data_IF_385485635800
#
_entry.id   IF_385485635800
#
_cell.length_a   1.000
_cell.length_b   1.000
_cell.length_c   1.000
_cell.angle_alpha   90.00
_cell.angle_beta   90.00
_cell.angle_gamma   90.00
#
_symmetry.space_group_name_H-M   'P 1'
#
loop_
_entity.id
_entity.type
_entity.pdbx_description
1 polymer ?
#
# COMPACT_ATOMS: atom_id res chain seq x y z
N UNK A 1 -21.95 12.95 0.59
CA UNK A 1 -21.81 11.85 1.09
C UNK A 1 -22.86 10.91 0.31
N UNK A 2 -22.12 9.86 0.16
CA UNK A 2 -23.06 8.74 -0.66
C UNK A 2 -23.31 7.81 0.40
N UNK A 3 -23.02 7.54 1.90
CA UNK A 3 -23.82 6.78 2.95
C UNK A 3 -24.29 7.36 4.26
N UNK A 4 -25.41 7.11 4.76
CA UNK A 4 -26.18 7.90 5.83
C UNK A 4 -25.64 7.10 6.89
N UNK A 5 -25.61 7.60 8.13
CA UNK A 5 -25.03 6.95 9.22
C UNK A 5 -25.37 5.70 9.45
N UNK A 6 -26.62 5.52 9.67
CA UNK A 6 -27.60 3.94 9.38
C UNK A 6 -26.58 3.05 8.83
N UNK A 7 -26.39 3.48 7.06
CA UNK A 7 -25.71 2.22 6.54
C UNK A 7 -24.37 1.96 6.96
N UNK A 8 -23.55 3.36 7.18
CA UNK A 8 -21.92 2.97 7.75
C UNK A 8 -22.04 2.00 9.20
N UNK A 9 -23.01 2.43 9.57
CA UNK A 9 -23.17 1.89 11.44
C UNK A 9 -23.43 -0.09 10.72
N UNK A 10 -24.50 0.05 9.52
CA UNK A 10 -25.10 -1.19 9.61
C UNK A 10 -23.71 -2.04 8.58
N UNK A 11 -22.75 -1.41 8.09
CA UNK A 11 -21.57 -1.95 7.49
C UNK A 11 -20.60 -2.24 8.42
N UNK A 12 -20.54 -1.54 9.32
CA UNK A 12 -19.38 -2.06 10.65
C UNK A 12 -19.92 -3.18 11.30
N UNK A 13 -21.01 -3.32 11.80
CA UNK A 13 -21.74 -4.37 12.76
C UNK A 13 -21.75 -5.74 12.06
N UNK A 14 -22.32 -5.34 10.59
CA UNK A 14 -22.03 -6.85 9.40
C UNK A 14 -20.49 -6.99 9.78
N UNK A 15 -19.34 -6.43 9.77
CA UNK A 15 -18.16 -6.53 9.71
C UNK A 15 -17.46 -7.42 11.05
N UNK A 16 -18.37 -6.69 12.16
CA UNK A 16 -18.23 -7.32 13.51
C UNK A 16 -18.46 -8.52 13.58
N UNK A 17 -19.93 -8.87 13.16
CA UNK A 17 -20.54 -9.81 13.25
C UNK A 17 -19.51 -11.24 12.76
N UNK A 18 -18.80 -11.09 11.75
CA UNK A 18 -18.33 -11.97 10.89
C UNK A 18 -16.38 -12.18 11.91
N UNK A 19 -16.42 -11.19 12.74
CA UNK A 19 -15.36 -11.21 13.53
C UNK A 19 -13.83 -10.49 12.57
N UNK A 20 -14.78 -9.64 11.51
CA UNK A 20 -13.85 -8.64 10.77
C UNK A 20 -14.03 -7.22 11.46
N UNK A 21 -12.48 -6.45 11.61
CA UNK A 21 -12.59 -4.85 11.26
C UNK A 21 -13.12 -4.25 10.46
N UNK A 22 -13.79 -3.23 10.74
CA UNK A 22 -14.36 -2.04 9.75
C UNK A 22 -12.97 -0.91 9.46
N UNK A 23 -13.05 -0.78 7.87
CA UNK A 23 -12.20 0.37 7.53
C UNK A 23 -13.06 1.24 6.57
N UNK A 24 -12.81 2.39 6.27
CA UNK A 24 -12.89 3.40 5.61
C UNK A 24 -11.91 4.17 4.87
N UNK A 25 -12.49 4.80 3.67
CA UNK A 25 -11.22 5.98 2.64
C UNK A 25 -12.00 7.39 3.20
N UNK A 26 -11.20 7.97 3.40
CA UNK A 26 -11.36 9.30 3.33
C UNK A 26 -10.06 10.45 2.63
N UNK A 27 -10.74 11.74 2.47
CA UNK A 27 -9.65 12.59 1.69
C UNK A 27 -9.50 13.86 2.41
N UNK A 28 -9.24 14.03 3.41
CA UNK A 28 -9.26 14.91 3.93
C UNK A 28 -8.80 16.46 3.64
N UNK A 29 -7.91 16.98 2.63
CA UNK A 29 -7.07 18.03 2.28
C UNK A 29 -7.82 18.33 0.65
N UNK A 30 -8.76 17.77 0.11
CA UNK A 30 -8.69 17.81 -1.26
C UNK A 30 -10.69 18.71 -1.21
N UNK A 31 -11.02 19.17 -2.68
CA UNK A 31 -11.90 19.31 -3.14
C UNK A 31 -12.18 18.39 -4.70
N UNK A 32 -13.26 17.65 -4.79
CA UNK A 32 -13.13 16.72 -6.14
C UNK A 32 -14.51 17.19 -6.38
N UNK A 33 -15.29 18.06 -6.09
CA UNK A 33 -16.68 18.67 -6.54
C UNK A 33 -16.24 20.01 -7.60
N UNK A 34 -15.11 20.39 -7.24
CA UNK A 34 -14.41 21.74 -7.78
C UNK A 34 -15.86 22.78 -7.60
N UNK A 35 -16.83 23.25 -6.46
CA UNK A 35 -17.54 23.84 -6.97
C UNK A 35 -17.46 24.98 -5.48
N UNK A 36 -16.77 25.86 -5.77
CA UNK A 36 -16.87 26.84 -4.65
C UNK A 36 -17.43 27.44 -3.80
N UNK A 37 -18.68 27.03 -4.48
CA UNK A 37 -19.66 27.85 -3.58
C UNK A 37 -20.85 27.01 -2.88
N UNK A 38 -20.67 25.41 -2.84
CA UNK A 38 -20.48 24.18 -2.12
C UNK A 38 -19.50 24.87 -0.51
N UNK A 39 -20.81 24.09 0.20
CA UNK A 39 -20.75 24.18 1.82
C UNK A 39 -19.40 23.18 2.35
N UNK A 40 -18.70 23.82 3.24
CA UNK A 40 -17.64 22.70 4.09
C UNK A 40 -18.51 22.28 4.71
N UNK A 41 -18.05 20.53 5.00
CA UNK A 41 -18.81 19.85 5.40
C UNK A 41 -19.26 20.17 7.15
N UNK A 42 -19.97 20.88 7.82
CA UNK A 42 -20.12 21.22 8.91
C UNK A 42 -20.23 22.28 9.20
N UNK A 43 -19.84 23.35 8.14
CA UNK A 43 -20.01 24.57 8.68
C UNK A 43 -20.98 25.66 7.24
N UNK A 44 -20.86 26.58 7.35
CA UNK A 44 -21.87 27.79 6.90
C UNK A 44 -20.71 28.11 5.37
N UNK A 45 -19.38 27.85 5.37
CA UNK A 45 -18.07 28.78 5.06
C UNK A 45 -18.49 27.81 3.50
N UNK A 46 -18.36 28.48 2.73
CA UNK A 46 -18.07 27.84 0.88
C UNK A 46 -16.98 27.27 0.38
N UNK A 47 -16.53 26.73 0.13
CA UNK A 47 -15.62 26.08 -0.47
C UNK A 47 -14.34 26.76 -1.09
N UNK A 48 -14.34 27.87 -1.85
CA UNK A 48 -13.59 29.47 -1.86
C UNK A 48 -12.92 29.29 -1.07
N UNK A 49 -13.78 29.68 0.25
CA UNK A 49 -12.53 30.25 1.36
C UNK A 49 -11.47 29.69 1.89
N UNK A 50 -11.56 27.89 1.69
CA UNK A 50 -10.58 27.38 2.31
C UNK A 50 -9.85 26.74 1.15
N UNK A 51 -9.82 27.26 -0.51
CA UNK A 51 -9.01 26.41 -1.36
C UNK A 51 -7.41 27.15 -0.93
N UNK A 52 -5.93 26.31 -1.41
CA UNK A 52 -5.31 27.23 -1.76
C UNK A 52 -4.90 27.56 -2.97
N UNK A 53 -4.47 28.85 -2.86
CA UNK A 53 -4.25 29.92 -4.37
C UNK A 53 -2.76 29.86 -4.41
N UNK A 54 -2.18 30.05 -5.82
CA UNK A 54 -0.78 30.63 -5.79
C UNK A 54 -1.02 31.46 -6.67
N UNK A 55 -0.70 32.26 -7.12
CA UNK A 55 -0.78 33.16 -7.86
C UNK A 55 -2.31 33.90 -8.67
N UNK A 56 -2.81 33.90 -7.63
CA UNK A 56 -4.44 33.92 -7.89
C UNK A 56 -5.39 32.71 -8.20
N UNK A 57 -4.38 32.04 -8.73
CA UNK A 57 -5.36 30.57 -9.19
C UNK A 57 -5.34 29.36 -8.21
N UNK A 58 -6.41 28.63 -8.08
CA UNK A 58 -6.44 27.55 -6.71
C UNK A 58 -5.34 26.37 -7.42
N UNK A 59 -5.06 25.78 -6.67
CA UNK A 59 -4.24 24.76 -6.51
C UNK A 59 -4.57 23.46 -6.78
N UNK A 60 -4.34 22.69 -7.72
CA UNK A 60 -4.62 21.55 -8.08
C UNK A 60 -3.60 20.88 -8.65
N UNK A 61 -4.19 19.21 -7.88
CA UNK A 61 -3.19 17.83 -8.80
C UNK A 61 -4.09 17.06 -8.78
N UNK A 62 -3.83 16.39 -9.60
CA UNK A 62 -5.01 14.66 -9.91
C UNK A 62 -6.14 15.37 -10.70
N UNK A 63 -6.90 16.18 -10.39
CA UNK A 63 -8.18 16.80 -10.53
C UNK A 63 -8.89 17.48 -9.52
N UNK A 64 -8.16 17.06 -8.52
CA UNK A 64 -8.90 17.69 -7.02
C UNK A 64 -8.24 19.61 -7.06
N UNK A 65 -8.89 20.10 -6.27
CA UNK A 65 -8.25 21.16 -6.01
C UNK A 65 -8.28 20.84 -4.53
N UNK A 66 -6.88 21.85 -3.70
CA UNK A 66 -6.31 21.41 -2.71
C UNK A 66 -6.99 22.75 -1.62
N UNK A 67 -7.04 22.03 -0.51
CA UNK A 67 -7.69 22.81 0.73
C UNK A 67 -6.76 23.18 1.79
N UNK A 68 -7.13 24.24 2.44
CA UNK A 68 -5.74 24.70 3.81
C UNK A 68 -6.08 23.70 4.80
N UNK A 69 -5.33 22.75 5.31
CA UNK A 69 -5.06 22.05 6.72
C UNK A 69 -5.31 23.21 7.38
N UNK A 70 -4.78 24.31 7.55
CA UNK A 70 -4.91 25.41 8.69
C UNK A 70 -6.30 26.32 8.92
N UNK A 71 -6.87 26.27 7.92
CA UNK A 71 -8.39 26.91 7.81
C UNK A 71 -9.27 26.12 8.93
N UNK A 72 -9.90 27.37 10.20
CA UNK A 72 -10.56 26.76 11.61
C UNK A 72 -12.05 26.12 10.11
N UNK A 73 -12.83 26.20 9.02
CA UNK A 73 -13.82 25.83 8.58
C UNK A 73 -13.08 23.71 8.04
N UNK A 74 -11.81 23.94 7.74
CA UNK A 74 -11.02 22.52 7.50
C UNK A 74 -11.32 21.36 8.42
N UNK A 75 -10.62 21.91 9.75
CA UNK A 75 -10.45 21.71 11.16
C UNK A 75 -12.08 21.57 11.21
N UNK A 76 -13.02 21.71 11.25
CA UNK A 76 -14.36 21.32 11.51
C UNK A 76 -14.89 20.40 10.54
N UNK A 77 -14.23 20.23 9.20
CA UNK A 77 -14.96 19.04 8.58
C UNK A 77 -14.23 17.69 8.83
N UNK A 78 -13.06 17.89 9.60
CA UNK A 78 -12.32 16.88 10.09
C UNK A 78 -13.30 16.44 11.10
N UNK A 79 -13.72 17.05 12.15
CA UNK A 79 -13.97 16.80 13.33
C UNK A 79 -15.74 16.46 12.85
N UNK A 80 -16.28 16.85 12.11
CA UNK A 80 -17.81 16.41 11.75
C UNK A 80 -17.39 15.03 10.58
N UNK A 81 -16.15 14.53 10.35
CA UNK A 81 -16.35 13.11 9.75
C UNK A 81 -15.65 12.29 10.46
N UNK A 82 -14.69 12.53 11.55
CA UNK A 82 -13.98 11.67 12.29
C UNK A 82 -14.81 11.27 13.79
N UNK A 83 -15.80 12.30 14.05
CA UNK A 83 -17.32 11.77 14.42
C UNK A 83 -18.37 11.29 13.66
N UNK A 84 -18.16 10.74 12.77
CA UNK A 84 -19.58 9.99 12.18
C UNK A 84 -18.27 8.98 12.13
N UNK A 85 -16.97 8.22 11.52
CA UNK A 85 -16.15 7.05 11.53
C UNK A 85 -16.51 6.61 13.23
N UNK A 86 -16.10 6.99 14.30
CA UNK A 86 -16.23 6.89 15.38
C UNK A 86 -17.25 6.41 16.40
N UNK A 87 -18.31 7.57 15.76
CA UNK A 87 -20.10 6.90 16.51
C UNK A 87 -20.50 5.31 15.41
N UNK A 88 -19.91 5.06 13.95
CA UNK A 88 -20.17 3.96 13.28
C UNK A 88 -19.61 3.07 14.41
N UNK A 89 -17.76 3.12 14.56
CA UNK A 89 -17.42 2.11 15.27
C UNK A 89 -16.34 1.81 14.30
N UNK A 90 -15.67 2.05 13.35
CA UNK A 90 -14.71 2.15 12.62
C UNK A 90 -13.28 1.84 13.37
N UNK A 91 -12.45 0.80 12.78
CA UNK A 91 -10.76 1.26 13.27
C UNK A 91 -9.77 1.06 12.37
N UNK A 92 -10.27 0.95 10.94
CA UNK A 92 -9.26 1.62 9.87
C UNK A 92 -9.39 2.30 9.03
N UNK A 93 -8.69 3.13 9.02
CA UNK A 93 -8.85 4.74 7.39
C UNK A 93 -7.87 4.46 6.97
N UNK A 94 -8.07 4.41 5.23
CA UNK A 94 -6.92 4.94 4.39
C UNK A 94 -7.37 6.43 4.23
N UNK A 95 -6.02 7.07 4.52
CA UNK A 95 -6.85 8.89 4.27
C UNK A 95 -5.78 8.98 3.14
N UNK A 96 -5.98 9.57 1.72
CA UNK A 96 -5.37 9.82 0.53
C UNK A 96 -5.64 11.42 0.20
N UNK A 97 -4.73 11.41 -1.22
CA UNK A 97 -4.44 12.74 -1.61
C UNK A 97 -3.68 13.93 -0.77
N UNK A 98 -3.26 13.23 0.29
CA UNK A 98 -2.37 14.17 1.36
C UNK A 98 -1.55 15.04 0.88
N UNK A 99 -0.94 14.84 -0.37
CA UNK A 99 0.09 15.87 -1.00
C UNK A 99 -0.71 17.32 -0.97
N UNK A 100 -1.81 17.03 -1.52
CA UNK A 100 -2.76 18.66 -1.13
C UNK A 100 -2.77 19.35 -0.21
N UNK A 101 -2.30 18.95 0.50
CA UNK A 101 -1.97 19.65 2.32
C UNK A 101 -1.18 20.09 2.25
N UNK A 102 -0.17 19.38 1.37
CA UNK A 102 1.71 20.03 1.55
C UNK A 102 1.83 20.89 0.07
N UNK A 103 0.80 21.70 -0.34
CA UNK A 103 1.03 22.25 -1.19
C UNK A 103 1.36 23.85 -1.00
N UNK A 104 2.24 24.69 -1.95
CA UNK A 104 2.73 25.51 -1.52
C UNK A 104 1.63 26.83 -1.57
N UNK A 105 1.37 27.49 -1.55
CA UNK A 105 0.54 28.99 -1.84
C UNK A 105 0.43 29.88 -1.32
N UNK A 106 0.08 31.14 -1.97
CA UNK A 106 0.68 32.85 -1.20
C UNK A 106 0.23 32.76 -0.33
N UNK A 107 -0.91 32.53 0.37
CA UNK A 107 -1.06 32.77 1.86
C UNK A 107 -1.60 31.37 2.63
N UNK A 108 -1.45 31.15 3.89
CA UNK A 108 -2.62 30.04 4.77
C UNK A 108 -3.16 30.93 5.55
N UNK A 109 -4.34 29.86 6.29
CA UNK A 109 -5.13 31.04 7.25
C UNK A 109 -4.61 31.33 8.52
N UNK A 110 -3.90 30.09 8.66
CA UNK A 110 -3.03 30.72 10.14
C UNK A 110 -1.83 31.25 9.46
N UNK A 111 -1.48 32.65 10.09
CA UNK A 111 -0.32 33.46 9.55
C UNK A 111 0.92 33.29 10.25
N UNK A 112 1.03 32.10 10.59
CA UNK A 112 2.22 31.25 11.72
C UNK A 112 2.84 30.65 10.15
N UNK A 113 2.30 29.94 9.53
CA UNK A 113 2.54 29.03 8.53
C UNK A 113 2.67 29.96 7.39
N UNK A 114 3.90 29.09 6.88
CA UNK A 114 4.80 29.85 5.61
C UNK A 114 4.95 28.92 4.61
N UNK A 115 4.74 27.47 4.55
CA UNK A 115 5.14 26.51 3.51
C UNK A 115 4.02 25.73 4.19
N UNK A 116 3.91 25.05 2.61
CA UNK A 116 3.20 23.96 2.81
C UNK A 116 3.51 22.53 3.59
N UNK A 117 4.57 22.17 3.61
CA UNK A 117 4.65 21.56 4.96
C UNK A 117 4.50 21.73 6.02
N UNK A 118 4.87 22.79 6.37
CA UNK A 118 3.74 23.30 7.64
C UNK A 118 2.17 23.15 8.08
N UNK A 119 1.59 23.77 7.15
CA UNK A 119 0.60 24.16 6.67
C UNK A 119 -0.30 22.12 6.69
N UNK A 120 0.93 21.06 6.09
CA UNK A 120 0.27 19.82 6.22
C UNK A 120 0.60 19.21 7.44
N UNK A 121 1.37 19.52 8.28
CA UNK A 121 1.97 18.77 9.62
C UNK A 121 0.83 19.44 10.64
N UNK A 122 0.41 20.56 10.83
CA UNK A 122 -0.27 21.25 11.48
C UNK A 122 -2.14 20.73 10.85
N UNK A 123 -2.46 20.72 10.01
CA UNK A 123 -3.52 19.46 9.44
C UNK A 123 -3.42 18.40 9.58
N UNK A 124 -2.03 17.24 9.81
CA UNK A 124 -1.99 15.90 10.26
C UNK A 124 -2.04 15.71 11.73
N UNK A 125 -1.39 16.50 12.24
CA UNK A 125 -1.63 16.88 13.92
C UNK A 125 -2.96 16.66 14.31
N UNK A 126 -3.74 17.87 13.87
CA UNK A 126 -5.38 17.67 14.62
C UNK A 126 -6.23 16.76 13.59
N UNK A 127 -5.75 15.96 12.63
CA UNK A 127 -6.30 14.85 11.95
C UNK A 127 -5.88 14.08 13.22
N UNK A 128 -4.92 13.31 13.78
CA UNK A 128 -4.30 12.47 14.50
C UNK A 128 -4.90 12.73 15.87
N UNK A 129 -5.08 13.88 16.40
CA UNK A 129 -6.10 14.76 17.67
C UNK A 129 -7.30 13.84 17.43
N UNK A 130 -7.96 14.37 16.68
CA UNK A 130 -9.22 13.90 16.25
C UNK A 130 -9.82 12.74 15.77
N UNK A 131 -8.89 11.60 15.88
CA UNK A 131 -8.55 10.05 15.88
C UNK A 131 -9.07 9.22 17.44
N UNK A 132 -8.11 10.13 18.18
CA UNK A 132 -7.94 9.33 19.67
C UNK A 132 -7.25 8.39 19.73
N UNK A 133 -6.38 7.98 18.64
CA UNK A 133 -5.48 6.92 18.97
C UNK A 133 -6.35 5.59 17.93
N UNK A 134 -7.60 6.06 18.02
CA UNK A 134 -8.91 4.61 17.56
C UNK A 134 -8.28 4.02 16.52
N UNK A 135 -7.51 4.35 15.43
CA UNK A 135 -7.61 4.21 14.23
C UNK A 135 -6.27 3.67 13.52
N UNK A 136 -5.92 2.24 12.65
CA UNK A 136 -4.97 2.37 12.09
C UNK A 136 -5.19 2.81 10.98
N UNK A 137 -4.08 3.61 10.36
CA UNK A 137 -4.08 4.68 9.53
C UNK A 137 -2.98 3.77 8.57
N UNK A 138 -3.86 4.15 7.45
CA UNK A 138 -2.64 4.00 6.03
C UNK A 138 -2.38 4.95 5.17
N UNK A 139 -1.54 5.67 5.03
CA UNK A 139 -1.61 6.84 3.93
C UNK A 139 -1.02 6.53 2.68
N UNK A 140 -1.65 7.40 1.44
CA UNK A 140 -1.28 7.35 0.10
C UNK A 140 -1.74 8.78 -0.56
N UNK A 141 -0.72 8.91 -1.77
CA UNK A 141 -0.09 10.32 -1.99
C UNK A 141 0.02 11.09 -0.79
N UNK A 142 1.27 11.16 -0.47
CA UNK A 142 1.50 11.74 0.79
C UNK A 142 2.98 12.34 0.48
N UNK A 143 3.36 12.92 1.25
CA UNK A 143 5.12 13.44 1.21
C UNK A 143 5.78 11.64 2.22
N UNK A 144 6.97 11.51 1.89
CA UNK A 144 7.48 10.59 2.30
C UNK A 144 7.51 11.01 4.08
N UNK A 145 7.79 11.95 4.11
CA UNK A 145 8.11 12.65 5.15
C UNK A 145 7.37 13.85 6.10
N UNK A 146 6.87 13.75 7.43
CA UNK A 146 7.33 13.03 8.35
C UNK A 146 6.64 12.01 8.21
N UNK A 147 7.14 10.61 9.00
CA UNK A 147 6.90 9.52 8.71
C UNK A 147 5.58 8.92 9.85
N UNK A 148 5.50 9.68 11.21
CA UNK A 148 4.84 9.63 12.35
C UNK A 148 3.58 9.50 12.44
N UNK A 149 2.70 10.09 11.46
CA UNK A 149 1.04 10.30 11.45
C UNK A 149 0.29 9.17 10.57
N UNK A 150 1.24 8.13 9.95
CA UNK A 150 0.45 6.52 9.84
C UNK A 150 1.04 5.36 10.07
N UNK A 151 0.46 4.39 10.38
CA UNK A 151 1.56 3.33 10.56
C UNK A 151 1.47 2.19 8.82
N UNK A 152 1.09 3.15 7.77
CA UNK A 152 1.62 2.39 6.70
C UNK A 152 1.53 3.40 5.70
N UNK A 153 2.43 3.06 4.84
CA UNK A 153 2.18 3.88 3.21
C UNK A 153 2.22 3.09 2.13
N UNK A 154 1.38 3.66 0.96
CA UNK A 154 1.40 3.41 -0.02
C UNK A 154 3.03 3.16 -0.46
N UNK A 155 3.25 2.62 -1.31
CA UNK A 155 5.16 2.86 -2.09
C UNK A 155 4.78 2.88 -3.72
N UNK A 156 3.59 2.93 -4.25
CA UNK A 156 2.93 3.23 -5.70
C UNK A 156 1.91 3.40 -5.74
N UNK A 157 1.44 3.98 -7.41
CA UNK A 157 0.69 4.35 -7.64
C UNK A 157 -1.16 2.78 -7.60
N UNK A 158 -1.54 3.56 -7.65
CA UNK A 158 -2.66 1.81 -8.38
C UNK A 158 -2.05 0.76 -9.08
N UNK A 159 -2.40 -0.10 -8.37
CA UNK A 159 -2.13 -1.36 -8.77
C UNK A 159 -2.33 -2.63 -8.83
N UNK A 160 -2.85 -3.29 -10.46
CA UNK A 160 -4.26 -4.21 -10.50
C UNK A 160 -3.70 -5.68 -10.91
N UNK A 161 -4.14 -6.43 -11.42
CA UNK A 161 -3.69 -8.15 -11.68
C UNK A 161 -2.63 -8.55 -12.53
N UNK A 162 -1.83 -7.46 -13.35
CA UNK A 162 -1.01 -7.03 -14.46
C UNK A 162 0.58 -7.48 -13.68
N UNK A 163 1.32 -8.79 -14.94
CA UNK A 163 2.38 -8.26 -14.43
C UNK A 163 3.56 -7.24 -14.27
N UNK A 164 2.74 -5.73 -14.95
CA UNK A 164 3.69 -4.95 -15.13
C UNK A 164 2.81 -4.11 -13.63
N UNK A 165 1.67 -4.11 -13.42
CA UNK A 165 1.63 -3.76 -12.20
C UNK A 165 2.48 -3.98 -11.10
N UNK A 166 2.43 -5.12 -10.85
CA UNK A 166 3.59 -6.18 -9.90
C UNK A 166 4.62 -5.16 -10.01
N UNK A 167 5.81 -5.53 -11.30
CA UNK A 167 7.10 -5.17 -11.17
C UNK A 167 6.79 -3.34 -11.14
N UNK A 168 5.96 -2.30 -11.37
CA UNK A 168 5.70 -1.00 -11.40
C UNK A 168 5.62 -0.87 -9.73
N UNK A 169 4.90 -1.54 -8.58
CA UNK A 169 4.90 -1.68 -7.38
C UNK A 169 6.07 -1.92 -6.73
N UNK A 170 6.46 -3.28 -7.02
CA UNK A 170 7.83 -3.50 -6.35
C UNK A 170 9.35 -2.70 -7.05
N UNK A 171 8.92 -1.83 -8.09
CA UNK A 171 9.83 -0.62 -8.52
C UNK A 171 9.88 0.05 -7.48
N UNK A 172 8.88 0.49 -6.69
CA UNK A 172 8.99 1.21 -5.32
C UNK A 172 9.15 0.58 -4.21
N UNK A 173 9.35 -0.58 -3.93
CA UNK A 173 9.64 -1.63 -3.11
C UNK A 173 11.77 -2.05 -3.26
N UNK A 174 12.22 -1.52 -4.28
CA UNK A 174 13.44 -1.67 -4.96
C UNK A 174 14.12 -0.66 -3.90
N UNK A 175 13.74 0.24 -4.14
CA UNK A 175 14.16 1.92 -3.66
C UNK A 175 13.75 2.11 -2.27
N UNK A 176 13.15 1.67 -1.97
CA UNK A 176 12.14 2.19 -0.70
C UNK A 176 11.92 0.76 -0.06
N UNK A 177 12.52 0.01 0.42
CA UNK A 177 12.17 -1.12 1.13
C UNK A 177 12.09 -0.76 2.59
N UNK A 178 13.55 0.43 2.93
CA UNK A 178 14.38 0.35 4.08
C UNK A 178 13.18 1.71 4.74
N UNK A 179 11.84 1.66 4.24
CA UNK A 179 10.89 2.39 4.96
C UNK A 179 9.85 1.51 5.62
N UNK A 180 9.92 0.67 5.57
CA UNK A 180 9.60 -0.03 6.94
C UNK A 180 10.08 -0.31 8.22
N UNK A 181 11.05 0.94 8.03
CA UNK A 181 12.09 1.22 9.74
C UNK A 181 11.46 2.70 9.57
N UNK A 182 10.50 3.17 9.07
CA UNK A 182 10.43 4.64 9.32
C UNK A 182 8.39 4.03 9.04
N UNK A 183 7.86 3.86 8.67
CA UNK A 183 6.78 3.01 8.63
C UNK A 183 6.79 1.72 9.38
N UNK A 184 5.13 1.47 9.98
CA UNK A 184 5.33 -0.13 10.28
C UNK A 184 5.59 -1.04 9.38
N UNK A 185 4.60 -0.23 8.29
CA UNK A 185 4.33 -1.40 7.56
C UNK A 185 4.16 -0.79 5.55
N UNK A 186 5.23 -1.26 4.92
CA UNK A 186 4.87 -0.67 3.27
C UNK A 186 3.40 -1.29 2.80
N UNK A 187 2.81 -0.57 1.73
CA UNK A 187 1.43 -1.16 1.70
C UNK A 187 1.46 -1.25 -0.35
N UNK A 188 1.54 -2.02 -0.48
CA UNK A 188 1.66 -2.43 -2.15
C UNK A 188 0.30 -2.19 -2.64
N UNK A 189 -0.69 -1.58 -1.93
CA UNK A 189 -1.72 -1.51 -2.88
C UNK A 189 -2.78 -3.05 -2.98
N UNK A 190 -4.03 -3.13 -3.48
CA UNK A 190 -4.81 -3.99 -3.38
C UNK A 190 -4.44 -4.91 -4.37
N UNK A 191 -5.08 -6.25 -3.97
CA UNK A 191 -4.54 -7.56 -4.91
C UNK A 191 -5.43 -7.81 -5.78
N UNK A 192 -5.48 -7.25 -6.93
CA UNK A 192 -6.67 -8.31 -8.16
C UNK A 192 -6.32 -9.18 -8.23
N UNK A 193 -7.17 -10.51 -8.28
CA UNK A 193 -6.73 -11.84 -8.82
C UNK A 193 -7.60 -12.30 -10.55
N UNK A 194 -8.71 -11.30 -10.41
CA UNK A 194 -9.28 -11.51 -12.09
C UNK A 194 -9.23 -10.05 -13.05
N UNK A 195 -8.51 -10.21 -13.72
CA UNK A 195 -8.70 -9.42 -15.08
C UNK A 195 -9.17 -10.19 -16.21
N UNK A 196 -9.48 -10.09 -17.62
CA UNK A 196 -9.40 -10.87 -18.54
C UNK A 196 -7.91 -10.65 -19.12
N UNK A 197 -7.63 -11.73 -19.66
CA UNK A 197 -6.18 -12.08 -19.85
C UNK A 197 -5.37 -12.47 -18.94
N UNK A 198 -5.37 -12.34 -17.84
CA UNK A 198 -4.66 -12.37 -16.36
C UNK A 198 -4.22 -13.63 -16.32
N UNK A 199 -2.95 -14.43 -16.23
CA UNK A 199 -2.23 -15.96 -16.14
C UNK A 199 -3.00 -15.92 -14.80
N UNK A 200 -2.29 -17.32 -14.24
CA UNK A 200 -2.24 -17.38 -12.66
C UNK A 200 -0.67 -17.36 -12.42
N UNK A 201 0.06 -17.36 -12.98
CA UNK A 201 1.22 -16.95 -12.79
C UNK A 201 1.60 -15.56 -12.62
N UNK A 202 0.87 -14.18 -12.95
CA UNK A 202 0.47 -13.02 -12.66
C UNK A 202 -0.51 -12.34 -11.34
N UNK A 203 -0.93 -14.05 -11.04
CA UNK A 203 -1.78 -13.97 -9.66
C UNK A 203 -0.94 -14.04 -9.08
N UNK A 204 0.04 -15.02 -8.87
CA UNK A 204 1.43 -15.56 -7.87
C UNK A 204 2.40 -14.28 -7.59
N UNK A 205 2.50 -14.16 -9.12
CA UNK A 205 3.10 -12.70 -8.48
C UNK A 205 2.39 -11.57 -7.83
N UNK A 206 1.08 -11.26 -8.13
CA UNK A 206 0.54 -10.11 -7.76
C UNK A 206 0.55 -10.56 -5.65
N UNK A 207 0.31 -11.84 -5.51
CA UNK A 207 -0.18 -11.88 -4.25
C UNK A 207 1.53 -12.28 -3.62
N UNK A 208 2.41 -12.37 -4.25
CA UNK A 208 3.78 -12.71 -3.55
C UNK A 208 4.35 -10.70 -3.73
N UNK A 209 4.23 -10.00 -4.57
CA UNK A 209 4.23 -8.54 -4.14
C UNK A 209 3.56 -7.47 -3.10
N UNK A 210 2.40 -8.36 -2.99
CA UNK A 210 2.05 -7.63 -1.26
C UNK A 210 2.79 -8.21 -0.84
N UNK A 211 2.64 -9.39 -0.42
CA UNK A 211 3.55 -10.35 1.06
C UNK A 211 5.15 -9.85 1.32
N UNK A 212 5.50 -9.47 0.09
CA UNK A 212 7.24 -8.99 0.71
C UNK A 212 7.11 -7.42 0.86
N UNK A 213 6.52 -6.76 0.25
CA UNK A 213 6.33 -5.52 0.68
C UNK A 213 5.69 -5.46 2.47
N UNK A 214 4.75 -5.84 2.91
CA UNK A 214 3.99 -5.82 4.25
C UNK A 214 3.10 -5.92 4.44
N UNK A 215 2.17 -5.32 3.54
CA UNK A 215 0.80 -5.24 3.79
C UNK A 215 -0.19 -5.95 2.43
N UNK A 216 -0.76 -7.11 2.32
CA UNK A 216 -2.02 -7.18 1.18
C UNK A 216 -3.25 -7.60 1.62
N UNK A 217 -4.46 -6.88 1.06
CA UNK A 217 -5.52 -7.02 1.12
C UNK A 217 -6.05 -7.34 -0.27
N UNK A 218 -7.02 -8.06 -0.70
CA UNK A 218 -7.99 -8.60 -1.62
C UNK A 218 -8.83 -7.04 -1.72
N UNK A 219 -8.81 -6.98 -3.54
CA UNK A 219 -9.33 -6.09 -4.37
C UNK A 219 -10.72 -6.69 -5.17
N UNK A 220 -10.73 -7.99 -5.29
CA UNK A 220 -11.28 -8.44 -6.18
C UNK A 220 -12.84 -8.10 -5.45
N UNK A 221 -13.92 -8.44 -6.24
CA UNK A 221 -15.69 -8.17 -6.13
C UNK A 221 -16.18 -9.93 -5.56
N UNK A 222 -15.82 -10.07 -4.53
CA UNK A 222 -16.31 -11.50 -3.56
C UNK A 222 -17.72 -11.78 -3.28
N UNK A 223 -18.51 -10.29 -3.58
CA UNK A 223 -20.23 -10.71 -3.43
C UNK A 223 -20.64 -11.45 -3.94
N UNK A 224 -21.74 -12.22 -3.85
CA UNK A 224 -22.81 -13.06 -4.67
C UNK A 224 -22.83 -12.84 -5.96
N UNK A 225 -22.53 -11.48 -6.65
CA UNK A 225 -23.11 -10.68 -7.59
C UNK A 225 -21.40 -10.61 -8.27
N UNK A 226 -20.24 -10.90 -7.67
CA UNK A 226 -19.48 -10.67 -7.58
C UNK A 226 -18.62 -11.77 -9.23
N UNK A 227 -17.62 -11.88 -9.70
CA UNK A 227 -16.94 -13.04 -10.66
C UNK A 227 -16.85 -14.44 -10.39
N UNK A 228 -17.07 -15.52 -10.84
CA UNK A 228 -17.12 -16.89 -9.75
C UNK A 228 -15.37 -17.11 -10.25
N UNK A 229 -14.57 -16.57 -11.31
CA UNK A 229 -13.60 -17.07 -11.48
C UNK A 229 -12.33 -16.16 -10.55
N UNK A 230 -12.80 -14.74 -9.86
CA UNK A 230 -12.56 -14.26 -9.00
C UNK A 230 -12.32 -14.64 -7.56
N UNK A 231 -13.51 -15.22 -6.99
CA UNK A 231 -13.53 -15.96 -5.69
C UNK A 231 -12.72 -17.77 -5.96
N UNK A 232 -12.71 -18.12 -7.47
CA UNK A 232 -12.23 -19.81 -7.20
C UNK A 232 -10.58 -18.78 -7.43
N UNK A 233 -10.15 -18.01 -8.25
CA UNK A 233 -8.55 -17.43 -7.24
C UNK A 233 -8.00 -16.97 -6.11
N UNK A 234 -8.94 -15.91 -5.84
CA UNK A 234 -8.64 -15.80 -4.58
C UNK A 234 -8.98 -16.88 -3.55
N UNK A 235 -9.69 -17.81 -4.02
CA UNK A 235 -9.19 -19.52 -2.78
C UNK A 235 -7.99 -19.77 -2.88
N UNK A 236 -7.53 -19.86 -4.38
CA UNK A 236 -6.12 -20.64 -4.73
C UNK A 236 -4.85 -19.89 -4.35
N UNK A 237 -5.12 -19.12 -4.27
CA UNK A 237 -3.69 -17.99 -4.12
C UNK A 237 -3.59 -17.50 -2.45
N UNK A 238 -4.51 -16.73 -2.12
CA UNK A 238 -4.70 -16.16 -0.69
C UNK A 238 -4.71 -17.28 0.08
N UNK A 239 -4.81 -18.74 0.14
CA UNK A 239 -5.13 -19.64 1.33
C UNK A 239 -4.06 -20.25 1.31
N UNK A 240 -2.92 -20.40 0.83
CA UNK A 240 -1.53 -20.85 0.78
C UNK A 240 -1.39 -20.45 1.97
N UNK A 241 -0.71 -21.62 2.83
CA UNK A 241 -0.21 -21.12 4.23
C UNK A 241 0.90 -20.75 4.45
N UNK A 242 2.15 -21.05 3.55
CA UNK A 242 3.26 -20.79 4.07
C UNK A 242 3.90 -19.38 3.44
N UNK A 243 2.93 -18.65 2.35
CA UNK A 243 2.80 -17.24 1.73
C UNK A 243 2.32 -16.63 2.84
N UNK A 244 1.34 -16.31 3.03
CA UNK A 244 0.88 -16.31 4.48
C UNK A 244 1.56 -16.33 5.70
N UNK A 245 2.24 -17.12 5.97
CA UNK A 245 3.08 -17.03 6.78
C UNK A 245 3.95 -16.17 7.01
N UNK A 246 4.88 -16.13 5.91
CA UNK A 246 5.60 -14.70 5.27
C UNK A 246 4.67 -13.55 5.42
N UNK A 247 3.47 -13.19 4.85
CA UNK A 247 2.66 -12.09 5.56
C UNK A 247 2.54 -12.07 6.86
N UNK A 248 2.66 -12.42 7.77
CA UNK A 248 2.25 -12.49 9.00
C UNK A 248 4.02 -11.77 9.55
N UNK A 249 5.17 -12.05 9.04
CA UNK A 249 6.18 -11.55 9.39
C UNK A 249 6.46 -10.25 10.09
N UNK A 250 5.87 -9.47 8.24
CA UNK A 250 5.04 -8.27 8.46
C UNK A 250 6.43 -6.95 8.24
N UNK A 251 7.10 -7.63 7.61
CA UNK A 251 8.59 -7.03 7.50
C UNK A 251 8.72 -7.06 5.96
N UNK A 252 9.21 -6.00 5.07
CA UNK A 252 9.26 -5.79 3.70
C UNK A 252 10.77 -6.79 3.41
N UNK A 253 10.58 -7.25 1.95
CA UNK A 253 12.23 -7.81 1.71
C UNK A 253 13.19 -6.87 1.07
N UNK A 254 14.06 -7.07 1.30
CA UNK A 254 15.20 -5.91 0.56
C UNK A 254 15.47 -6.49 -0.86
N UNK A 255 16.06 -5.65 -2.31
CA UNK A 255 16.49 -6.26 -3.34
C UNK A 255 17.99 -7.13 -2.40
N UNK A 256 18.13 -8.12 -3.28
CA UNK A 256 19.16 -8.86 -3.33
C UNK A 256 20.63 -8.42 -3.55
N UNK A 257 21.03 -7.83 -4.55
CA UNK A 257 21.98 -7.12 -5.03
C UNK A 257 22.04 -5.34 -4.24
N UNK A 258 21.09 -5.02 -3.38
CA UNK A 258 21.07 -3.89 -3.13
C UNK A 258 20.64 -2.61 -4.46
N UNK A 259 20.80 -1.46 -3.82
CA UNK A 259 20.26 -0.71 -4.83
C UNK A 259 21.08 -0.58 -6.29
N UNK A 260 20.52 -0.62 -7.17
CA UNK A 260 21.36 -0.91 -8.75
C UNK A 260 20.37 0.35 -9.67
N UNK A 261 20.06 1.29 -10.11
CA UNK A 261 19.74 1.79 -10.94
C UNK A 261 19.53 0.74 -12.41
N UNK A 262 18.23 0.37 -12.32
CA UNK A 262 17.71 -0.40 -12.97
C UNK A 262 17.25 0.77 -15.00
N UNK A 263 17.79 0.38 -15.68
CA UNK A 263 17.28 1.24 -17.11
C UNK A 263 15.85 1.23 -16.84
N UNK A 264 15.57 2.44 -17.56
CA UNK A 264 14.18 2.66 -17.35
C UNK A 264 13.17 2.28 -16.48
N UNK A 265 13.47 2.42 -15.03
CA UNK A 265 12.77 2.67 -13.65
C UNK A 265 11.93 1.37 -13.46
N UNK A 266 12.60 -0.30 -13.85
CA UNK A 266 12.33 -1.16 -13.62
C UNK A 266 12.28 -1.75 -12.26
N UNK A 267 11.56 -2.76 -11.88
CA UNK A 267 11.88 -3.17 -10.68
C UNK A 267 13.19 -4.28 -10.84
N UNK A 268 13.62 -4.54 -9.38
CA UNK A 268 14.73 -5.15 -9.35
C UNK A 268 14.01 -6.75 -9.47
N UNK A 269 14.68 -8.04 -9.73
CA UNK A 269 14.15 -9.26 -9.97
C UNK A 269 14.22 -10.51 -8.88
N UNK A 270 15.07 -10.07 -7.89
CA UNK A 270 15.27 -10.51 -6.74
C UNK A 270 15.71 -10.01 -5.72
N UNK A 271 14.58 -10.32 -4.53
CA UNK A 271 14.02 -10.34 -3.11
C UNK A 271 14.93 -11.32 -2.01
N UNK A 272 15.19 -10.65 -0.90
CA UNK A 272 15.53 -11.79 0.47
C UNK A 272 14.84 -10.87 1.55
N UNK A 273 14.69 -12.00 2.29
CA UNK A 273 14.33 -11.91 4.06
C UNK A 273 15.04 -12.48 4.63
N UNK A 274 15.93 -12.33 4.96
CA UNK A 274 16.71 -13.15 6.18
C UNK A 274 16.32 -12.93 7.58
N UNK A 275 15.67 -14.55 8.20
CA UNK A 275 15.32 -14.24 9.49
C UNK A 275 16.28 -15.50 10.25
N UNK A 276 16.65 -15.76 12.03
CA UNK A 276 17.29 -15.94 12.60
C UNK A 276 17.74 -17.27 11.67
N UNK A 277 16.79 -18.28 11.46
CA UNK A 277 16.67 -19.85 11.06
C UNK A 277 16.16 -20.28 9.84
N UNK A 278 15.97 -18.81 8.94
CA UNK A 278 15.21 -19.02 7.34
C UNK A 278 15.55 -18.09 6.74
N UNK A 279 15.99 -18.11 5.79
CA UNK A 279 15.84 -17.12 4.11
C UNK A 279 15.04 -17.72 3.55
N UNK A 280 14.42 -15.99 3.50
CA UNK A 280 13.39 -16.46 1.68
C UNK A 280 14.01 -15.74 0.63
N UNK A 281 13.86 -16.19 -0.28
CA UNK A 281 14.17 -15.51 -1.70
C UNK A 281 13.05 -15.81 -2.36
N UNK A 282 13.01 -14.56 -2.95
CA UNK A 282 11.98 -14.53 -4.48
C UNK A 282 12.71 -14.06 -5.40
N UNK A 283 12.10 -14.83 -6.64
CA UNK A 283 12.48 -14.09 -7.88
C UNK A 283 11.22 -14.39 -8.69
N UNK A 284 11.56 -12.59 -9.47
CA UNK A 284 10.34 -12.33 -10.18
C UNK A 284 10.51 -12.32 -11.36
N UNK A 285 10.10 -12.93 -12.54
CA UNK A 285 10.30 -12.83 -13.98
C UNK A 285 8.59 -11.98 -14.33
N UNK A 286 9.01 -10.57 -14.82
CA UNK A 286 8.43 -9.78 -15.59
C UNK A 286 8.26 -9.62 -17.29
N UNK A 287 9.19 -10.55 -17.47
CA UNK A 287 8.85 -10.69 -19.20
C UNK A 287 7.47 -12.10 -19.38
N UNK A 288 6.85 -11.44 -20.66
CA UNK A 288 5.62 -12.28 -21.13
C UNK A 288 5.92 -13.31 -21.55
N UNK A 289 7.04 -13.22 -22.18
CA UNK A 289 7.35 -13.88 -23.40
C UNK A 289 8.70 -15.38 -23.38
N UNK A 290 9.42 -15.08 -22.24
CA UNK A 290 10.70 -16.18 -21.98
C UNK A 290 10.80 -16.14 -20.57
N UNK A 291 11.07 -17.35 -20.13
CA UNK A 291 11.15 -17.40 -19.05
C UNK A 291 13.05 -16.22 -18.09
N UNK A 292 12.84 -16.89 -17.43
CA UNK A 292 13.87 -16.05 -16.35
C UNK A 292 15.16 -17.22 -15.75
N UNK A 293 16.60 -17.42 -16.52
CA UNK A 293 17.13 -18.30 -15.90
C UNK A 293 17.74 -17.34 -14.77
N UNK A 294 18.17 -18.28 -13.77
CA UNK A 294 19.04 -17.54 -12.36
C UNK A 294 20.01 -18.64 -11.76
N UNK A 295 20.89 -17.53 -11.22
CA UNK A 295 22.16 -18.06 -10.50
C UNK A 295 22.22 -16.73 -9.50
N UNK A 296 21.89 -17.37 -7.95
CA UNK A 296 22.31 -16.27 -6.73
C UNK A 296 23.20 -17.02 -6.41
N UNK A 297 24.33 -16.51 -5.87
CA UNK A 297 25.56 -17.10 -4.52
C UNK A 297 25.27 -16.52 -3.31
N UNK A 298 25.24 -18.14 -2.36
CA UNK A 298 24.88 -17.79 -1.06
C UNK A 298 25.55 -16.66 -0.18
N UNK A 299 26.65 -16.65 -0.71
CA UNK A 299 27.02 -15.14 -0.08
C UNK A 299 26.58 -13.53 -0.43
N UNK A 300 25.83 -13.61 -1.59
CA UNK A 300 24.58 -12.48 -1.74
C UNK A 300 23.59 -13.05 -0.53
N UNK A 301 22.59 -13.96 -0.33
CA UNK A 301 21.79 -14.55 0.13
C UNK A 301 22.38 -14.12 1.70
N UNK A 302 23.60 -14.25 2.18
CA UNK A 302 24.09 -13.72 3.65
C UNK A 302 24.20 -15.91 4.00
N UNK A 303 24.30 -16.59 3.53
CA UNK A 303 24.44 -17.99 4.05
C UNK A 303 25.75 -18.19 3.47
N UNK A 304 26.41 -19.40 4.11
CA UNK A 304 27.73 -20.35 3.87
C UNK A 304 28.03 -21.36 2.68
N UNK A 305 28.42 -20.56 1.85
CA UNK A 305 28.95 -21.48 0.68
C UNK A 305 29.42 -22.60 0.85
N UNK A 306 29.67 -23.19 1.80
CA UNK A 306 30.22 -24.72 2.15
C UNK A 306 29.37 -25.37 2.65
N UNK A 307 28.09 -24.96 2.60
CA UNK A 307 27.22 -25.96 3.16
C UNK A 307 25.70 -26.04 1.87
N UNK A 308 25.41 -27.17 2.40
CA UNK A 308 24.28 -27.24 1.69
C UNK A 308 22.98 -27.14 2.12
N UNK A 309 22.19 -26.80 1.70
CA UNK A 309 20.52 -26.14 2.12
C UNK A 309 19.74 -26.68 1.63
N UNK A 310 18.90 -26.86 2.35
CA UNK A 310 17.81 -27.72 1.64
C UNK A 310 16.62 -26.38 1.76
N UNK A 311 15.85 -26.51 0.50
CA UNK A 311 14.76 -25.59 -0.20
C UNK A 311 13.67 -25.45 -0.35
N UNK A 312 12.64 -25.04 0.15
CA UNK A 312 10.87 -25.43 -0.75
C UNK A 312 10.77 -24.11 -1.28
N UNK A 313 10.16 -24.52 -2.69
CA UNK A 313 9.53 -23.30 -3.22
C UNK A 313 8.31 -23.44 -3.11
N UNK A 314 7.41 -21.95 -2.44
CA UNK A 314 6.52 -22.21 -1.30
C UNK A 314 4.95 -22.45 -2.33
N UNK A 315 5.48 -22.07 -3.92
CA UNK A 315 3.67 -22.05 -4.86
C UNK A 315 3.83 -23.57 -4.99
N UNK A 316 4.79 -24.36 -5.51
CA UNK A 316 4.75 -25.43 -6.25
C UNK A 316 4.81 -26.97 -4.90
N UNK A 317 5.53 -25.90 -3.90
CA UNK A 317 5.74 -27.56 -2.92
C UNK A 317 7.25 -27.98 -3.14
N UNK A 318 7.88 -28.08 -4.26
CA UNK A 318 9.05 -28.37 -4.59
C UNK A 318 9.82 -28.26 -2.99
N UNK A 319 10.53 -29.67 -2.89
CA UNK A 319 11.89 -29.39 -2.12
C UNK A 319 13.12 -29.48 -2.72
N UNK A 320 14.25 -28.69 -2.75
CA UNK A 320 15.49 -28.85 -3.44
C UNK A 320 17.01 -28.89 -2.51
N UNK A 321 17.79 -29.57 -2.98
CA UNK A 321 18.92 -29.16 -2.47
C UNK A 321 20.14 -28.53 -2.84
N UNK A 322 20.64 -27.65 -2.65
CA UNK A 322 21.56 -26.73 -3.34
C UNK A 322 22.66 -26.33 -2.57
N UNK A 323 23.87 -26.70 -2.96
CA UNK A 323 25.18 -26.15 -2.70
C UNK A 323 26.17 -24.83 -3.53
N UNK A 324 26.49 -23.61 -2.33
CA UNK A 324 27.12 -22.66 -2.92
C UNK A 324 26.19 -21.81 -3.64
N UNK A 325 25.08 -22.27 -4.79
CA UNK A 325 24.13 -21.20 -4.78
C UNK A 325 22.76 -21.54 -5.11
N UNK A 326 22.22 -20.47 -5.09
CA UNK A 326 20.46 -21.34 -5.56
C UNK A 326 20.60 -20.62 -6.93
N UNK A 327 20.05 -21.93 -7.73
CA UNK A 327 19.71 -21.81 -9.15
C UNK A 327 17.99 -21.91 -9.36
N UNK A 328 17.57 -21.59 -10.23
CA UNK A 328 16.05 -21.83 -10.68
C UNK A 328 15.97 -20.96 -12.10
N UNK A 329 14.37 -21.26 -12.87
CA UNK A 329 14.08 -21.04 -13.57
C UNK A 329 12.50 -20.63 -13.15
N UNK A 330 12.22 -19.31 -13.57
CA UNK A 330 10.66 -18.44 -13.44
C UNK A 330 10.12 -18.23 -14.91
N UNK A 331 8.82 -19.27 -14.76
CA UNK A 331 8.02 -19.20 -16.46
C UNK A 331 7.63 -17.49 -16.33
N UNK A 332 7.45 -17.12 -18.03
CA UNK A 332 6.89 -15.95 -18.18
C UNK A 332 5.65 -15.42 -17.40
N UNK A 333 5.67 -14.03 -17.12
CA UNK A 333 4.73 -13.52 -16.50
C UNK A 333 4.65 -14.55 -14.98
N UNK A 334 5.76 -14.68 -13.99
CA UNK A 334 5.75 -15.55 -12.49
C UNK A 334 6.51 -15.21 -11.61
N UNK A 335 6.36 -15.90 -10.67
CA UNK A 335 7.40 -16.13 -9.62
C UNK A 335 7.66 -17.17 -9.16
N UNK A 336 8.59 -16.82 -8.11
CA UNK A 336 9.60 -18.39 -7.25
C UNK A 336 9.52 -17.65 -5.88
N UNK A 337 9.43 -18.56 -4.98
CA UNK A 337 9.44 -18.11 -3.76
C UNK A 337 9.99 -18.84 -3.25
N UNK A 338 11.02 -19.20 -2.61
CA UNK A 338 12.11 -20.47 -1.86
C UNK A 338 12.18 -19.74 -0.23
N UNK A 339 11.98 -20.93 0.23
CA UNK A 339 12.41 -20.92 1.82
C UNK A 339 13.49 -21.79 2.07
N UNK A 340 14.87 -21.12 2.47
CA UNK A 340 16.08 -22.05 3.09
C UNK A 340 15.95 -21.94 4.03
N UNK A 341 15.53 -23.08 4.73
CA UNK A 341 16.54 -23.66 6.41
C UNK A 341 17.85 -23.82 6.12
N UNK A 342 17.93 -22.70 7.50
CA UNK A 342 19.19 -21.90 8.49
C UNK A 342 19.57 -23.67 8.93
N UNK A 343 20.74 -23.90 8.93
CA UNK A 343 20.95 -25.74 9.79
C UNK A 343 21.99 -24.98 10.71
#
# INVERSE_FOLDING_TARGET
>A
DNFSDEQLKEFVDHCHRNGQKAGIYWVPFTDWFRDPERKVEGTDTPYREVYLYANGKEQSLDGAWAIDPTHPAVKKRIDYFTERFHRAGFEYIKIDFLTHGAMEADSHADPNVTTGIQAYNQGMKYLLDAFKGKFYITQAISPVFPSHYAHSRRIACDAFAAITDSEYTLNGLSYGWWLCNAYRFNDADHLLMFREGITEGENRARVTSGVITGIYMNGDDLTLAGPKVAKERVKKFFTNAEINRIARIGRSFRPVYGYRPTANGRAENFFVLEQEQVVYVVAFNFAKDRPLEYTLAFSDLNLDPARTYSATELWSGVNEEFTMELKGQVPPADVQVWKIKKL
#
